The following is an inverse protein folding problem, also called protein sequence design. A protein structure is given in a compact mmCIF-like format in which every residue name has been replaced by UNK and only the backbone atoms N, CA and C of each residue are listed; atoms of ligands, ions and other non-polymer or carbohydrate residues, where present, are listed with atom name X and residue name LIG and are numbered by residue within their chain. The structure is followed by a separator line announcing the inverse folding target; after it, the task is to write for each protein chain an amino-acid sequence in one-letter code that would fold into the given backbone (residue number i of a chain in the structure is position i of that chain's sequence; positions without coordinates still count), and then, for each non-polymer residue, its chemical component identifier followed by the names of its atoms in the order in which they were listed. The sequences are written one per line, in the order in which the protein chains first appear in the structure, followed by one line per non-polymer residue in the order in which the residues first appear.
data_IF_154925292924
#
_entry.id   IF_154925292924
#
_cell.length_a   1.000
_cell.length_b   1.000
_cell.length_c   1.000
_cell.angle_alpha   90.00
_cell.angle_beta   90.00
_cell.angle_gamma   90.00
#
_symmetry.space_group_name_H-M   'P 1'
#
loop_
_entity.id
_entity.type
_entity.pdbx_description
1 polymer ?
#
# COMPACT_ATOMS: atom_id res chain seq x y z
N UNK A 1 -22.94 12.72 17.81
CA UNK A 1 -21.70 13.08 17.76
C UNK A 1 -21.53 11.35 17.03
N UNK A 2 -20.69 11.50 15.82
CA UNK A 2 -20.20 10.43 15.14
C UNK A 2 -18.31 10.53 15.30
N UNK A 3 -17.70 9.56 15.62
CA UNK A 3 -16.31 9.69 15.58
C UNK A 3 -15.51 8.24 14.74
N UNK A 4 -14.91 8.69 14.01
CA UNK A 4 -13.85 7.44 13.99
C UNK A 4 -13.61 6.33 15.07
N UNK A 5 -13.47 5.57 14.71
CA UNK A 5 -13.37 3.93 15.47
C UNK A 5 -11.82 3.19 15.07
N UNK A 6 -10.80 2.90 15.60
CA UNK A 6 -9.68 2.41 14.94
C UNK A 6 -10.22 1.06 14.61
N UNK A 7 -9.56 0.30 13.52
CA UNK A 7 -9.32 -0.99 12.87
C UNK A 7 -7.76 -1.67 12.82
N UNK A 8 -7.94 -2.69 12.88
CA UNK A 8 -6.88 -3.72 12.79
C UNK A 8 -6.10 -3.66 11.38
N UNK A 9 -4.83 -3.19 11.67
CA UNK A 9 -3.77 -3.49 10.23
C UNK A 9 -4.13 -4.23 9.18
N UNK A 10 -4.45 -5.75 9.80
CA UNK A 10 -4.60 -6.95 8.75
C UNK A 10 -5.86 -6.69 8.32
N UNK A 11 -7.01 -6.05 8.29
CA UNK A 11 -8.42 -5.84 8.43
C UNK A 11 -8.37 -4.36 7.17
N UNK A 12 -7.09 -4.12 6.60
CA UNK A 12 -7.12 -2.70 5.50
C UNK A 12 -6.05 -3.34 4.39
N UNK A 13 -5.87 -3.28 3.45
CA UNK A 13 -5.00 -2.91 1.93
C UNK A 13 -4.71 -1.81 1.51
N UNK A 14 -3.75 -2.06 0.97
CA UNK A 14 -3.16 -0.95 -0.02
C UNK A 14 -3.87 -0.57 -1.19
N UNK A 15 -4.57 0.03 -1.69
CA UNK A 15 -5.21 0.31 -3.18
C UNK A 15 -3.98 0.78 -4.42
N UNK A 16 -3.93 -0.30 -5.49
CA UNK A 16 -2.84 0.46 -6.57
C UNK A 16 -3.98 0.61 -7.28
N UNK A 17 -3.94 1.86 -8.23
CA UNK A 17 -5.06 2.51 -8.74
C UNK A 17 -4.90 1.14 -10.52
N UNK A 18 -3.96 0.67 -10.53
CA UNK A 18 -4.49 -0.18 -11.63
C UNK A 18 -4.65 -1.94 -11.08
N UNK A 19 -4.50 -2.11 -10.20
CA UNK A 19 -4.85 -3.65 -9.79
C UNK A 19 -5.47 -3.72 -8.47
N UNK A 20 -5.95 -2.31 -7.69
CA UNK A 20 -7.27 -2.79 -6.77
C UNK A 20 -6.57 -2.95 -5.07
N UNK A 21 -7.11 -3.50 -4.95
CA UNK A 21 -6.53 -4.31 -3.49
C UNK A 21 -5.02 -5.16 -3.43
N UNK A 22 -4.23 -4.34 -3.08
CA UNK A 22 -2.80 -5.06 -3.16
C UNK A 22 -1.88 -5.32 -1.86
N UNK A 23 -0.74 -6.37 -1.38
CA UNK A 23 0.25 -5.87 -0.85
C UNK A 23 1.43 -4.84 -1.38
N UNK A 24 2.18 -4.50 -0.46
CA UNK A 24 3.37 -3.30 -0.73
C UNK A 24 4.50 -4.28 -0.75
N UNK A 25 5.19 -4.35 -1.76
CA UNK A 25 6.79 -4.57 -1.69
C UNK A 25 7.59 -2.97 -1.35
N UNK A 26 9.05 -3.59 -1.98
CA UNK A 26 9.91 -2.25 -1.17
C UNK A 26 10.81 -2.29 -2.58
N UNK A 27 11.28 -1.36 -3.71
CA UNK A 27 12.22 -0.99 -4.16
C UNK A 27 13.41 0.00 -4.10
N UNK A 28 14.48 0.00 -4.18
CA UNK A 28 15.62 0.93 -3.52
C UNK A 28 16.04 1.68 -4.98
N UNK A 29 15.57 3.15 -5.09
CA UNK A 29 15.65 4.13 -6.24
C UNK A 29 16.82 5.06 -5.87
N UNK A 30 17.95 4.72 -6.28
CA UNK A 30 19.15 5.29 -5.79
C UNK A 30 18.79 5.16 -3.99
N UNK A 31 18.85 6.55 -3.40
CA UNK A 31 19.13 6.36 -1.72
C UNK A 31 17.72 6.17 -1.33
N UNK A 32 16.54 6.82 -2.03
CA UNK A 32 15.21 6.63 -1.81
C UNK A 32 14.45 5.29 -1.59
N UNK A 33 13.88 4.38 -0.60
CA UNK A 33 13.44 3.53 -0.55
C UNK A 33 12.05 3.34 -0.74
N UNK A 34 11.62 3.35 -2.27
CA UNK A 34 9.81 3.29 -2.45
C UNK A 34 9.43 2.00 -2.38
N UNK A 35 7.65 2.35 -2.11
CA UNK A 35 7.07 1.14 -1.91
C UNK A 35 6.24 0.89 -3.23
N UNK A 36 6.23 -0.50 -3.51
CA UNK A 36 5.67 -0.97 -4.76
C UNK A 36 4.83 -1.85 -4.64
N UNK A 37 4.07 -1.79 -5.75
CA UNK A 37 2.55 -2.94 -6.23
C UNK A 37 3.36 -3.87 -6.38
N UNK A 38 3.37 -5.19 -5.67
CA UNK A 38 3.55 -6.68 -5.41
C UNK A 38 3.51 -7.25 -6.77
N UNK A 39 1.70 -6.70 -7.55
CA UNK A 39 1.41 -7.67 -8.26
C UNK A 39 1.92 -6.82 -9.82
N UNK A 40 1.92 -5.67 -10.20
CA UNK A 40 2.51 -4.95 -11.57
C UNK A 40 3.74 -4.46 -11.46
N UNK A 41 4.58 -4.37 -10.03
CA UNK A 41 5.44 -3.61 -9.98
C UNK A 41 5.72 -1.65 -9.76
N UNK A 42 4.54 -1.20 -9.71
CA UNK A 42 4.41 0.21 -10.04
C UNK A 42 4.44 0.43 -8.56
N UNK A 43 5.47 1.94 -8.55
CA UNK A 43 5.19 2.90 -7.14
C UNK A 43 3.58 3.00 -6.46
N UNK A 44 3.78 2.72 -5.33
CA UNK A 44 2.40 2.49 -4.65
C UNK A 44 2.31 4.15 -3.65
#
# INVERSE_FOLDING_TARGET
MEIEAPIHISNVMLVCKKCGPVKAGYKIDGEKKIRVCRKCGEAL
#
